data_IF_023029265503
#
_entry.id   IF_023029265503
#
_cell.length_a   1.000
_cell.length_b   1.000
_cell.length_c   1.000
_cell.angle_alpha   90.00
_cell.angle_beta   90.00
_cell.angle_gamma   90.00
#
_symmetry.space_group_name_H-M   'P 1'
#
loop_
_entity.id
_entity.type
_entity.pdbx_description
1 polymer ?
#
# COMPACT_ATOMS: atom_id res chain seq x y z
N UNK A 1 -9.84 -8.80 -42.71
CA UNK A 1 -9.88 -7.48 -42.12
C UNK A 1 -10.21 -7.26 -41.09
N UNK A 2 -9.51 -6.65 -39.90
CA UNK A 2 -9.64 -6.45 -38.36
C UNK A 2 -10.57 -5.41 -38.53
N UNK A 3 -11.81 -6.27 -38.01
CA UNK A 3 -12.79 -5.75 -37.64
C UNK A 3 -12.63 -4.51 -36.48
N UNK A 4 -12.58 -3.11 -37.01
CA UNK A 4 -12.63 -2.13 -35.82
C UNK A 4 -14.03 -2.32 -35.02
N UNK A 5 -13.61 -2.16 -33.67
CA UNK A 5 -15.00 -1.95 -32.62
C UNK A 5 -15.36 -0.85 -33.08
N UNK A 6 -16.65 -1.10 -32.88
CA UNK A 6 -17.46 0.03 -32.74
C UNK A 6 -17.83 0.46 -31.56
N UNK A 7 -17.99 1.76 -30.90
CA UNK A 7 -17.79 2.70 -29.78
C UNK A 7 -19.11 1.88 -28.62
N UNK A 8 -19.89 1.84 -29.67
CA UNK A 8 -21.21 1.10 -28.50
C UNK A 8 -21.20 -0.50 -28.25
N UNK A 9 -19.96 -1.42 -28.88
CA UNK A 9 -19.57 -2.49 -28.44
C UNK A 9 -18.34 -2.50 -27.84
N UNK A 10 -17.76 -1.41 -27.48
CA UNK A 10 -16.49 -1.30 -26.77
C UNK A 10 -17.17 -0.99 -25.22
N UNK A 11 -18.11 -0.14 -24.96
CA UNK A 11 -18.95 0.37 -23.84
C UNK A 11 -19.08 -0.84 -23.04
N UNK A 12 -20.11 -1.76 -23.76
CA UNK A 12 -20.78 -2.64 -23.80
C UNK A 12 -19.59 -3.81 -23.16
N UNK A 13 -18.62 -4.04 -23.60
CA UNK A 13 -17.58 -5.06 -23.16
C UNK A 13 -16.76 -4.30 -21.94
N UNK A 14 -16.57 -3.51 -21.80
CA UNK A 14 -16.39 -3.09 -20.66
C UNK A 14 -17.07 -2.71 -19.34
N UNK A 15 -18.20 -2.61 -19.62
CA UNK A 15 -19.50 -2.38 -18.79
C UNK A 15 -20.26 -4.34 -18.10
N UNK A 16 -19.47 -5.28 -19.35
CA UNK A 16 -19.37 -6.58 -18.83
C UNK A 16 -18.72 -6.72 -17.95
N UNK A 17 -17.64 -6.37 -18.38
CA UNK A 17 -16.79 -6.50 -17.09
C UNK A 17 -16.34 -6.34 -15.99
N UNK A 18 -17.04 -5.11 -15.78
CA UNK A 18 -17.21 -4.09 -14.73
C UNK A 18 -18.18 -4.79 -13.89
N UNK A 19 -19.45 -5.11 -14.44
CA UNK A 19 -20.49 -6.05 -14.05
C UNK A 19 -20.49 -7.37 -13.44
N UNK A 20 -19.35 -8.24 -14.10
CA UNK A 20 -18.70 -9.63 -13.69
C UNK A 20 -18.25 -9.50 -12.23
N UNK A 21 -16.96 -8.08 -12.31
CA UNK A 21 -16.35 -8.16 -11.50
C UNK A 21 -17.08 -7.50 -10.04
N UNK A 22 -18.27 -7.24 -10.18
CA UNK A 22 -19.02 -6.25 -8.67
C UNK A 22 -19.62 -7.38 -8.60
N UNK A 23 -20.34 -8.29 -9.62
CA UNK A 23 -21.36 -9.55 -9.18
C UNK A 23 -20.20 -10.79 -8.28
N UNK A 24 -18.84 -11.30 -8.88
CA UNK A 24 -17.95 -11.60 -8.19
C UNK A 24 -17.83 -11.28 -6.80
N UNK A 25 -17.74 -10.34 -6.58
CA UNK A 25 -17.22 -9.45 -5.36
C UNK A 25 -18.48 -9.61 -4.34
N UNK A 26 -19.43 -9.37 -4.51
CA UNK A 26 -20.46 -9.54 -3.99
C UNK A 26 -20.93 -10.60 -3.01
N UNK A 27 -20.93 -11.68 -4.68
CA UNK A 27 -22.01 -13.05 -4.19
C UNK A 27 -21.15 -13.76 -3.26
N UNK A 28 -22.06 -14.09 -2.25
CA UNK A 28 -22.09 -15.14 -1.19
C UNK A 28 -22.01 -16.49 -1.71
N UNK A 29 -23.49 -16.67 -2.17
CA UNK A 29 -24.37 -17.72 -2.75
C UNK A 29 -24.43 -18.13 -4.44
N UNK A 30 -24.35 -17.06 -4.97
CA UNK A 30 -24.74 -17.67 -6.34
C UNK A 30 -24.10 -18.61 -7.53
N UNK A 31 -25.06 -19.22 -8.17
CA UNK A 31 -25.11 -20.39 -8.50
C UNK A 31 -23.89 -20.60 -9.98
N UNK A 32 -24.12 -19.86 -10.70
CA UNK A 32 -24.08 -19.67 -12.22
C UNK A 32 -22.73 -18.58 -12.11
N UNK A 33 -21.22 -19.27 -11.88
CA UNK A 33 -19.96 -19.14 -12.11
C UNK A 33 -19.15 -17.60 -11.93
N UNK A 34 -19.66 -16.61 -11.10
CA UNK A 34 -18.90 -15.47 -10.76
C UNK A 34 -17.39 -15.83 -11.65
N UNK A 35 -17.18 -14.54 -12.02
CA UNK A 35 -15.61 -14.46 -12.67
C UNK A 35 -14.34 -14.44 -11.88
N UNK A 36 -13.52 -15.98 -11.91
CA UNK A 36 -12.48 -16.47 -10.98
C UNK A 36 -11.59 -15.62 -11.03
N UNK A 37 -10.74 -15.38 -10.03
CA UNK A 37 -9.85 -14.46 -9.51
C UNK A 37 -8.70 -14.95 -10.50
N UNK A 38 -8.16 -15.95 -11.12
CA UNK A 38 -7.56 -16.23 -12.13
C UNK A 38 -7.82 -15.34 -13.36
N UNK A 39 -8.66 -15.53 -14.02
CA UNK A 39 -9.67 -14.93 -15.02
C UNK A 39 -9.35 -13.41 -15.10
N UNK A 40 -9.28 -12.69 -13.88
CA UNK A 40 -9.33 -11.06 -14.27
C UNK A 40 -7.93 -10.84 -15.19
N UNK A 41 -6.88 -11.26 -14.96
CA UNK A 41 -5.58 -10.82 -15.74
C UNK A 41 -6.58 -11.27 -17.55
N UNK A 42 -6.93 -12.69 -18.15
CA UNK A 42 -7.53 -12.47 -19.25
C UNK A 42 -8.31 -11.48 -19.92
N UNK A 43 -9.13 -11.14 -18.64
CA UNK A 43 -10.27 -10.27 -19.02
C UNK A 43 -9.91 -9.00 -18.91
N UNK A 44 -8.76 -8.44 -18.39
CA UNK A 44 -7.62 -7.17 -18.36
C UNK A 44 -7.71 -7.25 -20.18
N UNK A 45 -6.50 -8.25 -19.97
CA UNK A 45 -6.02 -8.33 -21.53
C UNK A 45 -7.34 -8.29 -22.82
N UNK A 46 -8.27 -8.99 -22.58
CA UNK A 46 -9.24 -8.82 -23.58
C UNK A 46 -9.73 -7.54 -23.49
N UNK A 47 -10.13 -6.66 -22.70
CA UNK A 47 -10.26 -5.31 -23.01
C UNK A 47 -9.28 -4.39 -23.02
N UNK A 48 -8.30 -4.20 -23.14
CA UNK A 48 -6.96 -3.56 -23.88
C UNK A 48 -7.39 -3.35 -24.76
N UNK A 49 -7.82 -4.35 -25.82
CA UNK A 49 -7.64 -5.07 -27.40
C UNK A 49 -8.60 -4.08 -27.62
N UNK A 50 -10.09 -3.86 -27.01
CA UNK A 50 -10.92 -3.07 -27.34
C UNK A 50 -10.77 -1.94 -27.16
N UNK A 51 -10.02 -1.57 -26.10
CA UNK A 51 -10.36 -0.21 -25.50
C UNK A 51 -10.22 0.93 -26.41
N UNK A 52 -11.07 2.53 -26.31
CA UNK A 52 -11.35 3.20 -26.95
C UNK A 52 -11.17 4.24 -26.34
N UNK A 53 -10.47 5.53 -26.71
CA UNK A 53 -10.14 6.87 -25.30
C UNK A 53 -11.55 7.48 -25.28
N UNK A 54 -12.46 7.28 -26.23
CA UNK A 54 -13.70 7.75 -25.98
C UNK A 54 -14.65 6.76 -24.32
N UNK A 55 -13.88 5.95 -24.11
CA UNK A 55 -14.46 4.96 -23.01
C UNK A 55 -13.72 5.43 -21.67
N UNK A 56 -12.64 6.44 -21.68
CA UNK A 56 -11.76 6.75 -20.42
C UNK A 56 -12.65 6.66 -19.27
N UNK A 57 -14.43 7.38 -19.16
CA UNK A 57 -15.12 7.56 -18.73
C UNK A 57 -14.91 6.17 -17.67
N UNK A 58 -15.04 5.35 -18.11
CA UNK A 58 -15.16 4.02 -17.29
C UNK A 58 -13.53 3.72 -16.30
N UNK A 59 -12.91 3.81 -16.67
CA UNK A 59 -11.51 3.49 -16.40
C UNK A 59 -11.59 3.91 -14.69
N UNK A 60 -11.96 4.62 -14.01
CA UNK A 60 -11.86 4.82 -12.86
C UNK A 60 -12.55 3.42 -11.85
N UNK A 61 -13.74 3.30 -12.12
CA UNK A 61 -14.83 2.10 -11.84
C UNK A 61 -13.84 0.96 -12.33
N UNK A 62 -13.35 0.79 -13.07
CA UNK A 62 -12.57 -0.74 -13.57
C UNK A 62 -11.45 -0.78 -12.41
N UNK A 63 -10.44 0.41 -12.39
CA UNK A 63 -9.47 0.49 -11.18
C UNK A 63 -10.36 -0.07 -10.02
N UNK A 64 -10.85 0.85 -9.41
CA UNK A 64 -12.37 0.31 -8.24
C UNK A 64 -12.25 -1.42 -8.05
N UNK A 65 -13.25 -1.73 -9.03
CA UNK A 65 -13.85 -3.08 -9.75
C UNK A 65 -12.81 -3.85 -9.38
N UNK A 66 -11.67 -3.49 -9.84
CA UNK A 66 -10.51 -5.04 -9.83
C UNK A 66 -9.51 -4.80 -8.52
N UNK A 67 -9.36 -3.71 -7.83
CA UNK A 67 -8.86 -3.68 -6.38
C UNK A 67 -9.48 -4.10 -5.49
N UNK A 68 -10.79 -4.40 -5.39
CA UNK A 68 -12.08 -5.24 -4.43
C UNK A 68 -12.07 -6.71 -4.84
N UNK A 69 -11.90 -6.84 -6.09
CA UNK A 69 -11.92 -8.16 -6.34
C UNK A 69 -10.32 -8.73 -5.91
N UNK A 70 -9.67 -8.52 -5.82
CA UNK A 70 -8.10 -8.31 -5.15
C UNK A 70 -7.97 -8.99 -3.70
N UNK A 71 -8.88 -7.60 -3.20
CA UNK A 71 -9.46 -8.13 -2.02
C UNK A 71 -10.16 -9.26 -1.06
N UNK A 72 -11.04 -9.41 -2.36
CA UNK A 72 -11.96 -10.62 -2.24
C UNK A 72 -11.11 -12.06 -2.24
N UNK A 73 -10.78 -11.87 -3.38
CA UNK A 73 -10.01 -13.34 -3.91
C UNK A 73 -9.19 -13.31 -2.72
N UNK A 74 -8.30 -12.17 -2.05
CA UNK A 74 -7.21 -12.50 -0.85
C UNK A 74 -7.46 -12.85 0.46
N UNK A 75 -8.41 -12.22 0.49
CA UNK A 75 -9.45 -12.40 1.99
C UNK A 75 -10.17 -13.99 1.86
N UNK A 76 -10.54 -14.75 0.96
CA UNK A 76 -11.23 -15.46 0.67
C UNK A 76 -10.66 -17.20 0.32
N UNK A 77 -9.04 -16.69 0.54
CA UNK A 77 -8.33 -17.60 -0.26
C UNK A 77 -8.76 -18.32 -1.65
N UNK A 78 -9.17 -17.82 -2.16
CA UNK A 78 -9.97 -18.54 -3.60
C UNK A 78 -8.83 -18.95 -4.47
N UNK A 79 -7.39 -18.33 -4.28
CA UNK A 79 -6.12 -19.29 -5.02
C UNK A 79 -4.77 -19.90 -4.05
N UNK A 80 -4.52 -20.18 -4.89
CA UNK A 80 -3.15 -20.85 -3.87
C UNK A 80 -2.67 -19.98 -4.35
N UNK A 81 -1.33 -19.45 -2.86
CA UNK A 81 -0.04 -19.08 -3.20
C UNK A 81 0.58 -18.84 -4.32
N UNK A 82 1.11 -19.20 -5.19
CA UNK A 82 1.57 -18.87 -6.35
C UNK A 82 0.91 -18.67 -7.64
N UNK A 83 -0.13 -19.12 -7.52
CA UNK A 83 -1.10 -18.17 -8.57
C UNK A 83 -1.39 -17.20 -8.06
N UNK A 84 -1.69 -16.69 -6.85
CA UNK A 84 -2.47 -15.45 -6.28
C UNK A 84 -1.15 -14.55 -6.73
N UNK A 85 0.18 -14.74 -6.07
CA UNK A 85 1.09 -13.80 -6.79
C UNK A 85 1.58 -14.16 -7.75
N UNK A 86 1.19 -15.04 -9.19
CA UNK A 86 1.25 -14.28 -10.56
C UNK A 86 0.01 -13.50 -10.77
N UNK A 87 -1.26 -13.89 -10.33
CA UNK A 87 -2.09 -12.69 -10.94
C UNK A 87 -2.00 -11.73 -10.29
N UNK A 88 -1.64 -11.27 -9.49
CA UNK A 88 -1.69 -9.84 -8.58
C UNK A 88 -0.47 -9.05 -9.19
N UNK A 89 0.86 -9.86 -9.36
CA UNK A 89 1.73 -9.35 -10.77
C UNK A 89 1.13 -8.80 -12.19
N UNK A 90 0.67 -9.55 -12.50
CA UNK A 90 0.09 -9.41 -14.40
C UNK A 90 -1.04 -7.83 -13.77
N UNK A 91 -1.76 -8.59 -12.92
CA UNK A 91 -2.67 -7.28 -12.87
C UNK A 91 -2.23 -5.60 -12.47
N UNK A 92 -1.22 -5.70 -11.03
CA UNK A 92 -0.41 -4.59 -11.30
C UNK A 92 0.67 -4.08 -12.25
N UNK A 93 1.30 -5.11 -13.07
CA UNK A 93 1.41 -4.43 -14.67
C UNK A 93 0.72 -4.06 -15.46
N UNK A 94 -0.59 -4.42 -15.52
CA UNK A 94 -1.77 -3.63 -16.09
C UNK A 94 -1.70 -2.28 -15.75
N UNK A 95 -2.19 -2.06 -14.36
CA UNK A 95 -2.61 -0.86 -13.57
C UNK A 95 -1.46 0.42 -13.96
N UNK A 96 0.16 -0.62 -14.20
CA UNK A 96 0.98 0.14 -14.44
C UNK A 96 0.88 0.98 -15.70
N UNK A 97 0.47 -0.12 -17.25
CA UNK A 97 0.91 0.67 -18.78
C UNK A 97 -0.56 1.57 -18.30
N UNK A 98 -2.04 1.14 -18.01
CA UNK A 98 -2.94 2.27 -17.90
C UNK A 98 -2.50 3.62 -16.91
N UNK A 99 -2.11 3.36 -16.38
CA UNK A 99 -1.47 4.95 -15.71
C UNK A 99 -0.55 5.40 -16.00
N UNK A 100 0.43 5.03 -16.73
CA UNK A 100 1.47 5.77 -17.79
C UNK A 100 0.86 6.02 -19.02
N UNK A 101 0.07 5.63 -19.59
CA UNK A 101 -0.95 5.24 -20.95
C UNK A 101 -1.80 7.29 -20.53
N UNK A 102 -2.00 6.78 -19.50
CA UNK A 102 -2.81 7.54 -18.90
C UNK A 102 -2.17 9.22 -18.59
N UNK A 103 -0.76 8.98 -18.01
CA UNK A 103 -0.16 10.23 -17.41
C UNK A 103 0.15 10.93 -18.88
N UNK A 104 0.74 10.01 -19.98
CA UNK A 104 1.32 10.24 -21.43
C UNK A 104 -0.04 11.48 -22.22
N UNK A 105 -1.18 10.81 -21.76
CA UNK A 105 -2.13 11.43 -22.85
C UNK A 105 -2.55 12.75 -21.87
N UNK A 106 -2.90 13.44 -23.08
CA UNK A 106 -3.79 14.72 -23.00
C UNK A 106 -5.02 15.06 -22.12
N UNK A 107 -5.45 13.37 -21.60
CA UNK A 107 -6.65 13.09 -20.65
C UNK A 107 -6.74 14.21 -20.09
N UNK A 108 -8.33 14.83 -19.41
CA UNK A 108 -8.52 15.47 -18.44
C UNK A 108 -8.18 15.19 -17.10
N UNK A 109 -7.74 15.90 -16.22
CA UNK A 109 -7.72 15.97 -15.22
C UNK A 109 -8.28 15.48 -13.96
N UNK A 110 -9.67 15.79 -14.20
CA UNK A 110 -10.76 15.43 -13.31
C UNK A 110 -10.65 13.54 -13.45
N UNK A 111 -10.79 12.90 -14.78
CA UNK A 111 -10.33 11.55 -14.55
C UNK A 111 -9.01 10.70 -14.05
N UNK A 112 -7.69 11.30 -14.27
CA UNK A 112 -7.06 11.08 -13.56
C UNK A 112 -6.94 11.20 -11.94
N UNK A 113 -7.87 12.16 -11.64
CA UNK A 113 -8.28 12.65 -10.33
C UNK A 113 -9.13 11.06 -9.83
N UNK A 114 -10.03 10.94 -10.61
CA UNK A 114 -11.13 10.26 -10.01
C UNK A 114 -10.40 8.47 -9.97
N UNK A 115 -9.54 8.76 -10.92
CA UNK A 115 -8.86 6.94 -11.17
C UNK A 115 -7.70 7.27 -9.96
N UNK A 116 -6.87 8.26 -8.99
CA UNK A 116 -6.33 8.28 -7.64
C UNK A 116 -7.41 7.93 -6.64
N UNK A 117 -8.32 8.85 -6.73
CA UNK A 117 -9.41 8.20 -6.04
C UNK A 117 -9.79 7.33 -5.49
N UNK A 118 -10.32 6.15 -6.42
CA UNK A 118 -10.89 5.02 -6.67
C UNK A 118 -8.93 3.70 -5.97
N UNK A 119 -7.95 4.14 -6.60
CA UNK A 119 -6.90 3.47 -6.20
C UNK A 119 -6.81 3.45 -4.86
N UNK A 120 -6.95 5.28 -3.98
CA UNK A 120 -6.73 4.69 -2.46
C UNK A 120 -7.97 4.45 -1.79
N UNK A 121 -9.20 4.74 -2.36
CA UNK A 121 -10.17 4.08 -1.70
C UNK A 121 -10.64 2.45 -1.25
N UNK A 122 -10.20 2.65 -2.75
CA UNK A 122 -10.21 0.78 -2.83
C UNK A 122 -9.11 0.09 -2.02
N UNK A 123 -7.83 1.02 -1.52
CA UNK A 123 -7.05 0.34 -0.17
C UNK A 123 -6.14 -0.16 -1.35
N UNK A 124 -5.61 -0.08 -2.51
CA UNK A 124 -4.83 -1.05 -3.52
C UNK A 124 -3.32 -0.55 -2.44
N UNK A 125 -2.62 0.41 -1.76
CA UNK A 125 -1.87 0.93 -0.43
C UNK A 125 -1.56 -0.07 0.48
N UNK A 126 -2.48 -0.57 1.07
CA UNK A 126 -2.93 -1.50 2.40
C UNK A 126 -2.94 -2.86 1.66
N UNK A 127 -3.65 -3.20 0.70
CA UNK A 127 -3.13 -4.59 0.14
C UNK A 127 -2.28 -5.35 -0.80
N UNK A 128 -1.36 -4.05 -1.16
CA UNK A 128 0.37 -3.94 -1.19
C UNK A 128 1.15 -4.56 -0.23
N UNK A 129 0.59 -3.60 1.31
CA UNK A 129 1.09 -3.97 2.33
C UNK A 129 0.80 -5.08 2.71
N UNK A 130 -0.08 -5.84 2.30
CA UNK A 130 -0.37 -7.19 3.40
C UNK A 130 0.12 -8.21 2.25
N UNK A 131 0.47 -8.21 0.76
CA UNK A 131 0.70 -8.81 -0.40
C UNK A 131 2.84 -8.93 0.35
N UNK A 132 3.09 -7.86 0.91
CA UNK A 132 4.30 -8.25 0.89
C UNK A 132 4.97 -9.11 2.02
N UNK A 133 3.78 -9.24 3.33
CA UNK A 133 3.71 -10.09 4.69
C UNK A 133 3.34 -11.52 3.82
N UNK A 134 2.72 -11.45 3.06
CA UNK A 134 1.81 -12.84 1.94
C UNK A 134 3.04 -13.66 2.18
N UNK A 135 3.89 -13.12 1.09
CA UNK A 135 4.93 -13.73 0.12
C UNK A 135 5.84 -14.56 1.41
N UNK A 136 5.78 -15.86 0.73
CA UNK A 136 7.10 -16.57 1.20
C UNK A 136 8.24 -16.25 0.71
N UNK A 137 9.32 -15.82 2.13
CA UNK A 137 10.55 -15.63 2.34
C UNK A 137 10.99 -15.87 1.72
N UNK A 138 12.24 -15.09 0.40
CA UNK A 138 13.63 -15.87 0.03
C UNK A 138 15.23 -15.55 0.50
N UNK A 139 15.41 -16.33 0.12
CA UNK A 139 17.21 -16.60 0.76
C UNK A 139 17.67 -16.70 -0.31
N UNK A 140 16.97 -16.43 -1.62
CA UNK A 140 18.06 -16.31 -2.51
C UNK A 140 18.02 -14.84 -3.29
N UNK A 141 19.41 -14.10 -3.74
CA UNK A 141 19.55 -12.74 -4.16
C UNK A 141 18.82 -12.83 -5.04
N UNK A 142 18.61 -11.45 -6.07
CA UNK A 142 17.43 -11.49 -7.30
C UNK A 142 18.26 -12.34 -8.54
N UNK A 143 18.60 -13.03 -8.48
CA UNK A 143 19.67 -13.16 -10.04
C UNK A 143 19.42 -14.51 -10.87
N UNK A 144 18.40 -15.27 -10.28
CA UNK A 144 17.84 -16.75 -10.63
C UNK A 144 16.33 -16.22 -11.76
N UNK A 145 16.41 -16.42 -12.54
CA UNK A 145 14.91 -16.14 -13.82
C UNK A 145 13.69 -16.79 -13.51
N UNK A 146 13.88 -18.42 -12.85
CA UNK A 146 13.44 -19.20 -12.78
C UNK A 146 12.16 -19.86 -11.15
N UNK A 147 12.77 -19.07 -10.49
CA UNK A 147 12.50 -19.47 -9.25
C UNK A 147 11.16 -18.92 -8.38
N UNK A 148 10.37 -19.44 -7.33
CA UNK A 148 9.80 -18.86 -6.63
C UNK A 148 10.36 -17.45 -5.76
N UNK A 149 11.64 -17.19 -5.75
CA UNK A 149 11.94 -16.14 -5.24
C UNK A 149 12.38 -15.10 -6.26
N UNK A 150 12.42 -15.32 -7.67
CA UNK A 150 11.83 -14.44 -8.67
C UNK A 150 10.77 -14.23 -9.19
N UNK A 151 9.50 -14.76 -8.98
CA UNK A 151 8.20 -14.48 -8.70
C UNK A 151 7.55 -13.54 -7.58
N UNK A 152 7.90 -13.36 -6.68
CA UNK A 152 8.19 -12.55 -5.69
C UNK A 152 8.95 -11.16 -5.74
N UNK A 153 10.32 -11.37 -6.09
CA UNK A 153 11.17 -9.95 -6.80
C UNK A 153 10.10 -9.52 -7.22
N UNK A 154 9.80 -9.91 -8.84
CA UNK A 154 8.95 -9.22 -9.72
C UNK A 154 7.71 -8.63 -8.99
N UNK A 155 6.92 -9.43 -8.51
CA UNK A 155 5.69 -8.81 -7.52
C UNK A 155 5.94 -7.26 -6.62
N UNK A 156 7.54 -7.64 -6.27
CA UNK A 156 7.85 -6.16 -5.30
C UNK A 156 7.96 -5.08 -6.44
N UNK A 157 8.61 -5.68 -7.34
CA UNK A 157 8.95 -4.22 -8.58
C UNK A 157 7.87 -3.75 -9.05
N UNK A 158 6.76 -4.89 -9.49
CA UNK A 158 4.98 -4.26 -9.90
C UNK A 158 4.81 -3.01 -8.92
N UNK A 159 4.88 -3.38 -7.47
CA UNK A 159 4.47 -2.85 -6.20
C UNK A 159 5.34 -1.48 -6.10
N UNK A 160 6.94 -1.58 -6.42
CA UNK A 160 7.18 0.28 -6.53
C UNK A 160 6.91 0.96 -7.86
N UNK A 161 6.42 0.02 -8.97
CA UNK A 161 6.41 0.73 -10.29
C UNK A 161 5.13 1.17 -10.55
N UNK A 162 3.78 0.27 -9.78
CA UNK A 162 2.60 1.15 -9.83
C UNK A 162 2.47 2.54 -9.34
N UNK A 163 3.54 2.60 -7.87
CA UNK A 163 3.54 3.87 -7.17
C UNK A 163 4.44 5.03 -7.84
N UNK A 164 5.51 4.60 -8.30
CA UNK A 164 5.74 5.57 -9.64
C UNK A 164 4.56 6.30 -10.25
N UNK A 165 3.92 5.55 -10.76
CA UNK A 165 3.09 5.63 -11.60
C UNK A 165 2.04 6.50 -11.17
N UNK A 166 1.60 6.13 -10.14
CA UNK A 166 0.35 6.89 -9.04
C UNK A 166 1.30 8.35 -9.13
N UNK A 167 2.35 8.30 -8.47
CA UNK A 167 3.36 9.77 -8.17
C UNK A 167 2.50 11.05 -8.98
N UNK A 168 2.70 10.72 -10.21
CA UNK A 168 2.89 11.18 -11.48
C UNK A 168 1.19 11.83 -11.60
N UNK A 169 -0.03 11.11 -11.47
CA UNK A 169 -1.27 11.48 -10.89
C UNK A 169 -1.40 13.00 -10.35
N UNK A 170 -2.13 14.41 -10.97
CA UNK A 170 -2.76 14.63 -10.36
C UNK A 170 -4.08 14.57 -9.75
N UNK A 171 -4.50 15.51 -8.68
CA UNK A 171 -3.39 15.99 -7.86
C UNK A 171 -2.59 16.10 -6.61
N UNK A 172 -1.74 16.36 -6.77
CA UNK A 172 -0.48 15.47 -5.85
C UNK A 172 -0.81 15.75 -4.43
N UNK A 173 -1.88 16.44 -4.54
CA UNK A 173 -2.17 16.71 -2.46
C UNK A 173 -2.85 15.60 -2.24
N UNK A 174 -3.82 15.23 -2.70
CA UNK A 174 -4.57 13.97 -2.27
C UNK A 174 -3.71 12.94 -2.17
N UNK A 175 -2.67 12.32 -2.78
CA UNK A 175 -1.52 11.04 -2.57
C UNK A 175 -1.40 11.43 -1.06
N UNK A 176 -0.51 13.22 -0.64
CA UNK A 176 -0.39 13.83 0.45
C UNK A 176 -0.87 13.42 1.61
N UNK A 177 -2.51 13.66 1.21
CA UNK A 177 -3.11 13.99 2.70
C UNK A 177 -3.35 12.47 2.88
N UNK A 178 -3.85 11.70 2.14
CA UNK A 178 -3.75 10.06 2.45
C UNK A 178 -2.50 9.22 3.24
N UNK A 179 -1.47 9.77 2.84
CA UNK A 179 -0.22 9.61 3.65
C UNK A 179 -0.13 9.85 5.25
N UNK A 180 -0.36 11.17 4.93
CA UNK A 180 -0.84 11.99 6.25
C UNK A 180 -1.96 11.40 7.19
N UNK A 181 -2.95 11.41 6.30
CA UNK A 181 -4.02 10.40 7.26
C UNK A 181 -3.91 8.84 7.18
N UNK A 182 -3.00 7.86 6.87
CA UNK A 182 -2.69 6.87 7.26
C UNK A 182 -1.51 6.90 8.76
N UNK A 183 -0.84 7.83 9.10
CA UNK A 183 0.04 8.63 10.29
C UNK A 183 0.35 6.90 10.54
N UNK A 184 0.19 6.42 11.85
CA UNK A 184 1.23 5.51 12.52
C UNK A 184 0.93 4.20 11.83
N UNK A 185 -0.41 4.12 10.72
CA UNK A 185 -0.30 2.31 10.33
C UNK A 185 0.84 2.12 9.44
N UNK A 186 0.93 3.47 8.94
CA UNK A 186 2.00 3.07 7.86
C UNK A 186 3.50 2.80 8.29
N UNK A 187 3.42 3.52 8.88
CA UNK A 187 5.02 3.25 10.08
C UNK A 187 5.09 1.66 10.66
N UNK A 188 3.51 1.41 11.39
CA UNK A 188 3.67 -0.12 11.63
C UNK A 188 4.57 -0.88 11.17
N UNK A 189 4.12 -0.97 9.89
CA UNK A 189 4.27 -2.17 8.73
C UNK A 189 5.80 -1.76 8.49
N UNK A 190 6.17 -0.55 8.13
CA UNK A 190 7.73 -0.34 7.58
C UNK A 190 8.51 -1.04 9.22
N UNK A 191 8.17 -0.77 10.06
CA UNK A 191 8.91 -0.68 11.51
C UNK A 191 9.04 -2.89 11.95
N UNK A 192 8.08 -3.48 11.17
CA UNK A 192 7.78 -4.82 11.30
C UNK A 192 8.79 -5.16 10.23
N UNK A 193 8.71 -4.86 9.28
CA UNK A 193 9.36 -5.00 7.75
C UNK A 193 11.28 -4.74 8.38
N UNK A 194 11.08 -3.49 9.08
CA UNK A 194 12.82 -3.13 9.63
C UNK A 194 13.11 -4.21 10.77
N UNK A 195 12.18 -4.94 11.86
CA UNK A 195 12.34 -5.86 12.43
C UNK A 195 12.98 -6.99 11.99
N UNK A 196 12.06 -7.41 10.93
CA UNK A 196 12.17 -8.67 10.20
C UNK A 196 13.21 -8.75 9.10
N UNK A 197 13.80 -7.72 8.88
CA UNK A 197 15.47 -7.63 8.36
C UNK A 197 17.06 -7.43 8.65
N UNK A 198 16.20 -7.72 10.04
CA UNK A 198 17.35 -7.84 11.03
C UNK A 198 17.89 -9.17 11.45
N UNK A 199 19.30 -9.13 11.18
CA UNK A 199 19.81 -10.41 11.35
C UNK A 199 19.65 -11.67 12.33
N UNK A 200 18.86 -12.56 12.16
CA UNK A 200 18.44 -13.98 13.05
C UNK A 200 19.99 -14.75 13.11
N UNK A 201 19.94 -15.11 14.32
CA UNK A 201 21.13 -16.21 14.78
C UNK A 201 20.10 -17.24 14.69
N UNK A 202 19.02 -17.90 14.23
CA UNK A 202 18.22 -18.76 14.26
C UNK A 202 17.75 -19.24 12.60
N UNK A 203 17.79 -19.76 11.99
CA UNK A 203 17.04 -20.26 10.73
C UNK A 203 17.97 -19.99 9.72
N UNK A 204 17.13 -19.74 8.16
CA UNK A 204 17.51 -19.31 6.95
C UNK A 204 17.28 -18.02 7.12
N UNK A 205 18.42 -17.20 6.33
CA UNK A 205 18.94 -15.91 6.57
C UNK A 205 18.05 -15.32 5.34
N UNK A 206 16.81 -14.63 5.99
CA UNK A 206 15.97 -13.81 5.13
C UNK A 206 15.65 -12.36 5.03
N UNK A 207 17.28 -12.08 5.51
CA UNK A 207 17.32 -10.44 5.78
C UNK A 207 17.42 -9.99 4.46
N UNK A 208 18.20 -10.28 3.52
CA UNK A 208 18.04 -9.58 2.52
C UNK A 208 16.53 -9.35 1.65
N UNK A 209 15.51 -10.29 1.82
CA UNK A 209 14.08 -10.21 0.90
C UNK A 209 13.82 -9.14 1.52
N UNK A 210 13.09 -9.19 3.25
CA UNK A 210 13.10 -8.15 4.06
C UNK A 210 13.82 -6.71 3.96
N UNK A 211 14.56 -6.65 3.39
CA UNK A 211 15.59 -5.25 2.84
C UNK A 211 14.71 -4.91 1.59
N UNK A 212 14.30 -5.50 0.62
CA UNK A 212 14.16 -5.29 -0.37
C UNK A 212 12.34 -4.76 0.01
N UNK A 213 11.68 -5.49 0.39
CA UNK A 213 10.53 -5.05 1.22
C UNK A 213 10.10 -3.95 1.97
N UNK A 214 10.85 -3.58 3.10
CA UNK A 214 11.41 -2.58 3.66
C UNK A 214 11.52 -1.32 2.90
N UNK A 215 12.52 -1.22 1.60
CA UNK A 215 12.89 0.19 0.88
C UNK A 215 11.55 -0.34 -0.05
N UNK A 216 10.94 -0.83 -1.04
CA UNK A 216 9.63 -0.87 -1.11
C UNK A 216 8.92 -0.49 -0.94
N UNK A 217 8.25 -0.26 0.30
CA UNK A 217 7.64 0.01 1.14
C UNK A 217 7.70 1.03 1.73
N UNK A 218 9.02 1.63 1.69
CA UNK A 218 9.37 3.51 2.09
C UNK A 218 9.48 4.22 0.84
N UNK A 219 9.90 3.32 0.01
CA UNK A 219 9.47 4.04 -1.31
C UNK A 219 8.44 5.09 -1.66
N UNK A 220 7.11 4.18 -1.73
CA UNK A 220 6.33 4.29 -1.75
C UNK A 220 5.77 5.59 -1.26
N UNK A 221 6.03 6.32 -0.02
CA UNK A 221 5.62 7.58 0.53
C UNK A 221 6.04 8.62 -0.22
N UNK A 222 5.34 9.56 -0.44
CA UNK A 222 5.86 10.94 -0.92
C UNK A 222 6.73 11.45 -0.19
N UNK A 223 7.85 12.20 -0.27
CA UNK A 223 8.35 13.33 0.61
C UNK A 223 9.29 12.99 1.89
N UNK A 224 9.37 11.67 2.17
CA UNK A 224 10.16 10.78 3.33
C UNK A 224 11.91 11.44 2.27
N UNK A 225 12.13 12.45 3.04
CA UNK A 225 13.57 13.05 3.20
C UNK A 225 13.80 12.32 4.42
N UNK A 226 14.99 12.13 4.69
CA UNK A 226 15.75 11.74 5.79
C UNK A 226 14.78 11.49 6.70
N UNK A 227 14.76 10.61 7.15
CA UNK A 227 13.61 9.73 8.49
C UNK A 227 14.32 11.20 9.61
N UNK A 228 14.00 12.06 9.88
CA UNK A 228 14.60 12.73 11.18
C UNK A 228 13.71 12.03 12.55
N UNK A 229 14.41 11.24 13.15
CA UNK A 229 14.07 10.58 14.18
C UNK A 229 13.89 11.37 15.36
N UNK A 230 12.68 11.87 16.10
CA UNK A 230 12.56 12.55 17.08
C UNK A 230 14.10 11.91 18.32
N UNK A 231 14.61 12.65 19.21
CA UNK A 231 15.02 12.47 20.47
C UNK A 231 14.00 12.33 21.23
N UNK A 232 14.37 11.53 22.23
CA UNK A 232 13.52 10.91 23.69
C UNK A 232 13.90 11.85 24.20
N UNK A 233 12.95 12.37 24.94
CA UNK A 233 13.34 13.73 26.02
C UNK A 233 13.98 13.35 27.23
N UNK A 234 13.31 12.14 27.70
CA UNK A 234 14.08 11.52 28.98
C UNK A 234 15.34 11.44 28.73
N UNK A 235 16.66 12.75 29.67
CA UNK A 235 17.92 13.21 29.29
C UNK A 235 18.55 12.25 29.69
N UNK A 236 18.31 10.67 30.61
CA UNK A 236 18.83 9.83 30.62
C UNK A 236 18.50 8.42 29.89
N UNK A 237 18.23 8.41 28.69
CA UNK A 237 17.91 7.54 27.99
C UNK A 237 18.80 6.88 27.12
N UNK A 238 19.61 5.68 27.30
CA UNK A 238 20.45 5.73 26.73
C UNK A 238 20.40 4.99 25.38
N UNK A 239 19.37 5.06 24.68
CA UNK A 239 19.45 5.33 22.94
C UNK A 239 17.82 6.33 22.48
N UNK A 240 18.57 7.47 22.88
CA UNK A 240 17.41 8.36 22.63
C UNK A 240 17.12 8.84 21.41
N UNK A 241 17.47 8.14 20.59
CA UNK A 241 16.60 7.90 18.95
C UNK A 241 15.24 7.37 18.83
N UNK A 242 14.02 8.01 18.74
CA UNK A 242 12.87 7.31 18.66
C UNK A 242 12.77 7.18 17.21
N UNK A 243 12.21 6.25 16.89
CA UNK A 243 11.68 5.51 15.50
C UNK A 243 10.72 6.20 15.27
N UNK A 244 10.54 6.83 14.09
CA UNK A 244 9.51 7.45 13.58
C UNK A 244 8.29 6.64 13.36
N UNK A 245 6.97 7.35 14.11
CA UNK A 245 5.88 6.05 14.50
C UNK A 245 5.96 5.10 15.37
N UNK A 246 6.69 5.43 16.36
CA UNK A 246 6.73 4.56 17.75
C UNK A 246 7.03 5.92 18.98
N UNK A 247 6.25 7.03 18.54
CA UNK A 247 6.30 8.13 19.55
C UNK A 247 5.46 8.15 20.79
N UNK A 248 5.77 7.99 22.08
CA UNK A 248 4.92 7.88 23.01
C UNK A 248 5.16 9.93 23.17
N UNK A 249 3.78 10.12 23.52
CA UNK A 249 3.66 11.99 23.56
C UNK A 249 3.47 11.50 25.05
N UNK A 250 3.27 12.60 25.88
CA UNK A 250 2.86 13.42 26.76
C UNK A 250 1.36 13.60 26.70
N UNK A 251 0.90 13.26 27.11
CA UNK A 251 -0.69 12.78 27.32
C UNK A 251 -1.26 14.47 27.48
N UNK A 252 -0.49 15.37 28.17
CA UNK A 252 -0.76 17.03 28.81
C UNK A 252 -0.46 17.99 28.01
N UNK A 253 0.73 17.94 27.47
CA UNK A 253 1.49 18.81 26.86
C UNK A 253 1.71 18.33 24.99
N UNK A 254 1.54 17.17 25.22
CA UNK A 254 1.54 16.73 23.48
C UNK A 254 3.21 17.06 22.58
N UNK A 255 3.89 17.94 23.55
CA UNK A 255 5.18 18.99 22.86
C UNK A 255 6.20 17.90 23.49
N UNK A 256 6.08 16.90 24.16
CA UNK A 256 7.52 16.13 24.69
C UNK A 256 6.78 14.50 24.37
N UNK A 257 8.52 14.25 23.53
CA UNK A 257 8.24 12.82 23.08
C UNK A 257 9.32 11.56 23.63
N UNK A 258 8.83 10.74 23.54
CA UNK A 258 9.65 9.39 24.46
C UNK A 258 9.45 8.21 23.47
N UNK A 259 10.83 7.47 23.52
CA UNK A 259 10.78 6.15 22.79
C UNK A 259 10.00 5.16 23.53
N UNK A 260 10.10 5.19 24.29
CA UNK A 260 9.05 4.22 25.34
C UNK A 260 8.11 4.81 26.69
N UNK A 261 6.65 3.77 27.15
CA UNK A 261 6.15 4.12 28.02
C UNK A 261 7.03 4.59 29.37
N UNK A 262 8.12 3.59 29.43
CA UNK A 262 9.28 3.63 30.51
C UNK A 262 10.24 5.02 30.53
N UNK A 263 10.36 5.25 29.62
CA UNK A 263 11.30 6.38 29.52
C UNK A 263 9.95 7.75 29.70
N UNK A 264 8.64 7.62 29.07
CA UNK A 264 8.04 8.56 29.85
C UNK A 264 7.48 8.73 31.60
N UNK A 265 7.62 7.62 31.96
CA UNK A 265 7.18 7.42 33.60
C UNK A 265 8.53 7.40 34.44
N UNK A 266 10.19 7.47 33.88
CA UNK A 266 11.02 7.46 34.44
C UNK A 266 11.28 9.48 33.87
N UNK A 267 10.49 10.06 33.53
CA UNK A 267 10.97 11.29 33.22
C UNK A 267 10.05 11.82 33.91
N UNK A 268 9.14 11.72 33.98
CA UNK A 268 8.04 12.12 34.98
C UNK A 268 7.94 12.32 36.33
N UNK A 269 8.67 10.98 36.96
CA UNK A 269 9.44 10.61 37.99
C UNK A 269 10.11 11.77 38.63
N UNK A 270 11.58 11.88 37.62
CA UNK A 270 12.43 12.59 37.70
C UNK A 270 11.93 14.46 37.43
N UNK A 271 10.68 14.47 36.57
CA UNK A 271 10.45 16.08 36.39
C UNK A 271 9.20 15.84 37.53
N UNK A 272 9.28 16.52 38.61
CA UNK A 272 8.26 16.18 40.05
C UNK A 272 6.93 17.37 39.27
N UNK A 273 5.84 16.45 39.34
CA UNK A 273 4.55 17.48 38.78
C UNK A 273 4.10 18.68 39.55
N UNK A 274 4.13 19.77 39.28
CA UNK A 274 3.36 21.11 40.55
C UNK A 274 2.05 20.39 40.43
N UNK A 275 1.64 20.74 41.64
CA UNK A 275 -0.18 20.79 41.81
C UNK A 275 -0.36 22.22 42.22
N UNK A 276 -1.00 22.30 40.90
CA UNK A 276 -1.60 24.02 41.32
C UNK A 276 -2.48 23.98 42.71
N UNK A 277 -2.54 25.05 43.23
CA UNK A 277 -3.63 25.08 44.74
C UNK A 277 -4.68 24.51 44.50
N UNK A 278 -5.08 24.38 43.33
CA UNK A 278 -6.56 23.34 43.04
C UNK A 278 -6.84 22.01 42.62
N UNK A 279 -5.65 21.33 42.83
CA UNK A 279 -4.97 20.09 42.90
C UNK A 279 -5.17 19.33 41.03
N UNK A 280 -5.10 20.18 40.21
CA UNK A 280 -5.43 19.97 39.15
C UNK A 280 -3.62 19.69 38.96
N UNK A 281 -3.18 18.60 38.28
CA UNK A 281 -1.85 18.08 38.06
C UNK A 281 -1.42 18.85 36.85
N UNK A 282 -0.38 19.82 36.28
CA UNK A 282 0.07 20.33 35.63
C UNK A 282 0.99 19.39 35.17
N UNK A 283 1.67 19.37 33.86
CA UNK A 283 3.00 18.84 33.55
C UNK A 283 4.13 20.05 33.79
N UNK A 284 5.22 19.05 34.73
CA UNK A 284 5.79 19.87 34.72
C UNK A 284 6.84 20.83 33.80
N UNK A 285 6.86 20.59 32.34
CA UNK A 285 7.09 20.80 31.29
C UNK A 285 6.12 21.70 30.21
N UNK A 286 4.87 21.96 30.89
CA UNK A 286 3.82 22.80 30.14
C UNK A 286 3.86 24.34 29.92
N UNK A 287 5.39 24.83 30.46
CA UNK A 287 6.22 26.28 30.13
C UNK A 287 7.30 26.25 29.22
#
# INVERSE_FOLDING_TARGET
MPIKPELGDTKLIIQAALHQLNLASTSLRAPDYPLQPEDVPNMLDFVRRHWLPECIDLLPSLFGAIINRMWVAFLRGEMKHELSVLCYRVILEWFCGYLEDLNKSGTHDAIKTEVLIQILKNGLVDFIGRIMLYLNPTTIAPEAEHDEASSNMRLLWECEHIFKAIRLLPPHGVLKDYFDTCGMSWWKLYWHLDSLSEPSNLGPDFTPFYKVCKNVWLGMRPGVGQIYSPTCKYARCPSPTIQRGLEYYCGHCIKRTYCSIQCQQKDWKTGAPWKTPGGRMICAHSF
#
